data_IF_554172259159
#
_entry.id   IF_554172259159
#
_cell.length_a   1.000
_cell.length_b   1.000
_cell.length_c   1.000
_cell.angle_alpha   90.00
_cell.angle_beta   90.00
_cell.angle_gamma   90.00
#
_symmetry.space_group_name_H-M   'P 1'
#
loop_
_entity.id
_entity.type
_entity.pdbx_description
1 polymer ?
#
# COMPACT_ATOMS: atom_id res chain seq x y z
N UNK A 1 46.55 14.27 -11.19
CA UNK A 1 45.03 14.51 -12.37
C UNK A 1 43.94 14.12 -11.91
N UNK A 2 43.67 12.65 -11.47
CA UNK A 2 42.92 11.24 -11.07
C UNK A 2 42.37 11.93 -9.53
N UNK A 3 42.94 12.07 -9.00
CA UNK A 3 42.41 12.74 -7.57
C UNK A 3 41.99 13.93 -6.86
N UNK A 4 42.34 14.82 -8.30
CA UNK A 4 41.21 15.99 -8.23
C UNK A 4 40.24 15.88 -8.55
N UNK A 5 39.64 15.00 -9.32
CA UNK A 5 38.68 14.95 -10.18
C UNK A 5 37.65 14.11 -8.99
N UNK A 6 38.21 13.19 -8.38
CA UNK A 6 37.51 12.54 -7.34
C UNK A 6 37.09 13.28 -5.81
N UNK A 7 38.13 14.57 -5.55
CA UNK A 7 37.23 15.56 -4.74
C UNK A 7 36.65 15.88 -5.31
N UNK A 8 36.55 16.59 -6.31
CA UNK A 8 35.82 17.44 -6.92
C UNK A 8 34.28 17.06 -7.08
N UNK A 9 34.46 15.51 -7.32
CA UNK A 9 32.99 14.21 -7.57
C UNK A 9 32.11 14.43 -6.23
N UNK A 10 33.06 14.20 -5.26
CA UNK A 10 32.89 13.47 -3.54
C UNK A 10 32.31 15.39 -3.03
N UNK A 11 32.83 16.16 -3.49
CA UNK A 11 32.17 17.64 -3.19
C UNK A 11 31.00 18.01 -3.89
N UNK A 12 30.58 18.07 -4.60
CA UNK A 12 29.34 18.05 -5.70
C UNK A 12 28.38 17.30 -4.82
N UNK A 13 28.86 15.95 -4.93
CA UNK A 13 27.49 15.28 -4.37
C UNK A 13 27.55 15.22 -2.75
N UNK A 14 28.29 15.96 -2.44
CA UNK A 14 27.96 16.13 -0.73
C UNK A 14 27.34 17.72 -0.77
N UNK A 15 27.30 18.34 -1.58
CA UNK A 15 26.34 19.76 -1.85
C UNK A 15 25.38 19.63 -2.23
N UNK A 16 25.14 18.42 -3.55
CA UNK A 16 23.58 18.15 -3.92
C UNK A 16 23.31 17.62 -2.52
N UNK A 17 23.59 16.77 -1.85
CA UNK A 17 23.06 16.02 -0.72
C UNK A 17 22.34 17.20 0.46
N UNK A 18 23.25 18.46 0.29
CA UNK A 18 22.95 19.62 1.57
C UNK A 18 21.85 20.73 1.00
N UNK A 19 21.68 20.23 -0.74
CA UNK A 19 20.33 21.24 -1.14
C UNK A 19 18.91 20.66 -0.53
N UNK A 20 18.66 21.21 0.17
CA UNK A 20 17.00 20.97 0.45
C UNK A 20 16.08 20.76 -0.71
N UNK A 21 16.08 19.39 -1.36
CA UNK A 21 15.18 19.81 -2.35
C UNK A 21 13.40 20.55 -2.06
N UNK A 22 12.70 20.48 -2.84
CA UNK A 22 11.35 20.95 -2.14
C UNK A 22 10.86 19.93 -2.26
N UNK A 23 10.04 19.08 -0.83
CA UNK A 23 9.03 18.14 -0.87
C UNK A 23 7.79 18.11 -1.78
N UNK A 24 7.30 19.56 -1.51
CA UNK A 24 5.85 19.36 -2.99
C UNK A 24 6.39 19.10 -4.08
N UNK A 25 7.53 19.99 -4.67
CA UNK A 25 7.95 19.25 -5.79
C UNK A 25 8.39 17.99 -6.29
N UNK A 26 8.80 17.45 -5.34
CA UNK A 26 9.18 15.85 -5.81
C UNK A 26 8.09 15.29 -5.66
N UNK A 27 6.92 15.19 -4.63
CA UNK A 27 5.24 14.63 -4.70
C UNK A 27 4.34 15.19 -5.54
N UNK A 28 5.16 16.05 -6.23
CA UNK A 28 4.02 16.22 -6.92
C UNK A 28 4.76 15.46 -9.07
N UNK A 29 5.92 15.48 -8.58
CA UNK A 29 6.89 14.35 -9.40
C UNK A 29 6.80 13.19 -9.82
N UNK A 30 6.49 12.77 -8.36
CA UNK A 30 5.96 11.40 -8.09
C UNK A 30 4.44 10.65 -8.94
N UNK A 31 3.49 11.70 -8.13
CA UNK A 31 2.52 11.73 -8.71
C UNK A 31 2.46 11.99 -10.31
N UNK A 32 2.71 12.49 -10.83
CA UNK A 32 2.73 12.59 -12.13
C UNK A 32 3.61 11.85 -12.49
N UNK A 33 4.74 10.81 -12.42
CA UNK A 33 5.24 9.31 -12.81
C UNK A 33 4.52 8.25 -12.89
N UNK A 34 3.65 8.17 -11.70
CA UNK A 34 2.40 7.45 -11.11
C UNK A 34 1.82 7.31 -12.14
N UNK A 35 1.28 8.48 -12.59
CA UNK A 35 0.36 8.66 -13.55
C UNK A 35 0.63 8.59 -15.27
N UNK A 36 1.39 8.96 -15.32
CA UNK A 36 2.13 8.88 -17.04
C UNK A 36 2.23 7.27 -17.39
N UNK A 37 3.53 6.56 -16.18
CA UNK A 37 3.43 5.33 -16.41
C UNK A 37 2.27 4.18 -16.16
N UNK A 38 1.65 4.55 -15.42
CA UNK A 38 0.16 3.71 -15.07
C UNK A 38 -0.92 3.81 -15.52
N UNK A 39 -1.13 4.87 -15.64
CA UNK A 39 -2.54 5.53 -16.26
C UNK A 39 -3.28 6.43 -16.62
N UNK A 40 -2.10 6.63 -17.44
CA UNK A 40 -2.12 7.65 -18.76
C UNK A 40 -3.03 7.42 -19.55
N UNK A 41 -3.55 6.44 -19.99
CA UNK A 41 -4.46 5.71 -21.03
C UNK A 41 -5.90 5.04 -20.26
N UNK A 42 -5.83 5.64 -18.93
CA UNK A 42 -6.90 5.01 -18.22
C UNK A 42 -8.39 5.07 -18.91
N UNK A 43 -8.43 6.13 -19.34
CA UNK A 43 -9.90 5.91 -20.18
C UNK A 43 -10.09 5.35 -21.35
N UNK A 44 -9.29 4.41 -21.66
CA UNK A 44 -8.92 3.56 -22.95
C UNK A 44 -8.79 1.80 -22.23
N UNK A 45 -8.88 1.73 -21.19
CA UNK A 45 -9.31 0.57 -19.67
C UNK A 45 -10.43 0.20 -19.86
N UNK A 46 -11.10 -1.16 -19.85
CA UNK A 46 -11.66 -1.95 -20.31
C UNK A 46 -12.20 -2.72 -19.03
N UNK A 47 -12.90 -3.40 -19.10
CA UNK A 47 -13.08 -4.74 -17.93
C UNK A 47 -12.55 -5.53 -18.22
N UNK A 48 -11.70 -5.98 -17.38
CA UNK A 48 -10.86 -7.34 -17.77
C UNK A 48 -11.60 -8.58 -16.65
N UNK A 49 -10.87 -9.90 -17.53
CA UNK A 49 -11.15 -11.35 -16.59
C UNK A 49 -11.30 -10.95 -15.34
N UNK A 50 -10.62 -11.02 -14.41
CA UNK A 50 -11.25 -10.67 -13.19
C UNK A 50 -12.05 -9.82 -12.23
N UNK A 51 -12.06 -8.53 -12.98
CA UNK A 51 -13.26 -7.63 -12.76
C UNK A 51 -14.38 -8.10 -13.57
N UNK A 52 -14.95 -8.72 -14.11
CA UNK A 52 -16.27 -8.88 -14.38
C UNK A 52 -17.23 -9.54 -13.54
N UNK A 53 -16.40 -10.62 -12.42
CA UNK A 53 -17.39 -11.30 -11.44
C UNK A 53 -17.62 -9.88 -10.28
N UNK A 54 -17.30 -8.92 -10.11
CA UNK A 54 -17.22 -7.74 -9.26
C UNK A 54 -17.56 -6.66 -9.59
N UNK A 55 -16.45 -6.37 -10.51
CA UNK A 55 -17.05 -4.49 -11.07
C UNK A 55 -18.36 -4.17 -11.71
N UNK A 56 -18.62 -5.14 -12.83
CA UNK A 56 -20.19 -4.64 -13.12
C UNK A 56 -21.43 -4.60 -12.29
N UNK A 57 -21.64 -5.76 -11.03
CA UNK A 57 -22.40 -6.02 -10.55
C UNK A 57 -22.33 -4.91 -9.45
N UNK A 58 -21.32 -3.92 -8.72
CA UNK A 58 -21.44 -2.68 -7.68
C UNK A 58 -21.73 -1.67 -8.98
N UNK A 59 -21.25 -1.64 -10.10
CA UNK A 59 -21.46 -0.32 -11.17
C UNK A 59 -23.20 -0.27 -11.16
N UNK A 60 -23.63 -1.43 -11.35
CA UNK A 60 -25.09 -2.16 -11.65
C UNK A 60 -26.00 -1.50 -10.30
N UNK A 61 -25.84 -1.30 -8.97
CA UNK A 61 -26.05 -0.97 -7.64
C UNK A 61 -26.72 0.16 -8.09
N UNK A 62 -27.94 -0.01 -7.27
CA UNK A 62 -28.57 1.63 -6.22
C UNK A 62 -27.89 1.95 -5.09
N UNK A 63 -28.31 3.10 -4.59
CA UNK A 63 -27.78 3.43 -3.15
C UNK A 63 -28.54 2.66 -2.20
N UNK A 64 -30.06 1.87 -2.17
CA UNK A 64 -30.23 0.89 -1.26
C UNK A 64 -29.36 -0.35 -1.43
N UNK A 65 -29.17 -0.71 -2.31
CA UNK A 65 -28.04 -1.87 -2.57
C UNK A 65 -26.98 -1.96 -2.28
N UNK A 66 -26.22 -0.87 -1.67
CA UNK A 66 -25.06 -0.28 -1.56
C UNK A 66 -25.22 -0.22 -0.14
N UNK A 67 -26.09 0.20 0.53
CA UNK A 67 -26.25 0.34 2.41
C UNK A 67 -26.69 -1.02 2.55
N UNK A 68 -27.49 -1.75 2.04
CA UNK A 68 -27.70 -3.50 2.06
C UNK A 68 -26.67 -4.00 2.15
N UNK A 69 -25.41 -3.99 1.16
CA UNK A 69 -24.28 -4.66 1.23
C UNK A 69 -23.47 -4.12 2.46
N UNK A 70 -23.41 -3.02 2.08
CA UNK A 70 -22.29 -2.44 3.86
C UNK A 70 -23.19 -3.26 5.08
N UNK A 71 -24.46 -2.85 5.44
CA UNK A 71 -25.17 -3.55 6.39
C UNK A 71 -24.39 -5.35 6.58
N UNK A 72 -23.88 -5.62 5.55
CA UNK A 72 -23.42 -7.80 5.57
C UNK A 72 -22.80 -7.61 5.74
N UNK A 73 -21.31 -6.80 5.84
CA UNK A 73 -19.84 -6.32 5.90
C UNK A 73 -19.82 -7.08 7.46
N UNK A 74 -20.06 -6.91 8.73
CA UNK A 74 -19.83 -7.12 9.74
C UNK A 74 -20.00 -8.65 9.88
N UNK A 75 -21.41 -9.30 9.16
CA UNK A 75 -21.76 -10.59 9.28
C UNK A 75 -20.79 -11.30 8.15
N UNK A 76 -20.54 -10.82 7.25
CA UNK A 76 -19.36 -11.42 6.16
C UNK A 76 -18.16 -11.34 6.81
N UNK A 77 -17.68 -10.69 7.93
CA UNK A 77 -16.44 -10.44 8.56
C UNK A 77 -16.19 -11.53 9.58
N UNK A 78 -17.00 -11.88 9.97
CA UNK A 78 -17.93 -12.76 11.45
C UNK A 78 -17.75 -14.24 10.51
N UNK A 79 -18.30 -14.33 9.51
CA UNK A 79 -18.52 -15.31 8.82
C UNK A 79 -17.53 -16.22 7.79
N UNK A 80 -16.38 -15.42 7.71
CA UNK A 80 -15.17 -15.91 6.45
C UNK A 80 -15.23 -15.99 5.24
N UNK A 81 -16.91 -15.24 4.88
CA UNK A 81 -17.07 -15.38 3.49
C UNK A 81 -16.00 -14.85 2.11
N UNK A 82 -16.00 -15.20 1.15
CA UNK A 82 -15.29 -15.00 0.50
C UNK A 82 -13.80 -15.64 -0.13
N UNK A 83 -13.82 -16.57 -0.17
CA UNK A 83 -12.26 -17.42 -1.03
C UNK A 83 -11.18 -16.82 0.62
N UNK A 84 -11.13 -16.76 1.63
CA UNK A 84 -10.71 -16.37 2.99
C UNK A 84 -9.98 -14.77 2.50
N UNK A 85 -10.27 -14.01 1.90
CA UNK A 85 -10.02 -12.35 1.77
C UNK A 85 -11.39 -11.52 1.80
N UNK A 86 -11.75 -10.93 2.56
CA UNK A 86 -12.82 -10.90 3.20
C UNK A 86 -13.41 -9.85 2.70
N UNK A 87 -12.19 -8.60 3.09
CA UNK A 87 -12.04 -7.37 2.35
C UNK A 87 -12.15 -6.81 1.36
N UNK A 88 -11.09 -7.95 0.93
CA UNK A 88 -10.72 -7.65 -0.63
C UNK A 88 -11.72 -7.69 -2.00
N UNK A 89 -12.96 -8.25 -2.10
CA UNK A 89 -14.19 -7.73 -2.78
C UNK A 89 -14.74 -6.94 -2.48
N UNK A 90 -14.94 -6.78 -0.94
CA UNK A 90 -15.57 -5.55 -0.57
C UNK A 90 -15.45 -4.10 -0.67
N UNK A 91 -13.65 -4.41 -0.76
CA UNK A 91 -13.12 -2.89 -1.08
C UNK A 91 -13.35 -2.52 -2.47
N UNK A 92 -12.77 -3.69 -3.47
CA UNK A 92 -13.44 -3.45 -4.95
C UNK A 92 -15.11 -2.44 -4.99
N UNK A 93 -15.82 -3.60 -4.67
CA UNK A 93 -17.24 -3.36 -5.00
C UNK A 93 -17.89 -1.75 -4.44
N UNK A 94 -17.26 -1.84 -3.28
CA UNK A 94 -17.51 -0.13 -2.53
C UNK A 94 -16.47 1.26 -3.52
N UNK A 95 -15.06 0.42 -4.07
CA UNK A 95 -15.11 1.82 -4.87
C UNK A 95 -15.91 1.57 -6.49
N UNK A 96 -15.68 0.37 -6.74
CA UNK A 96 -16.65 0.35 -8.13
C UNK A 96 -18.02 1.32 -8.31
N UNK A 97 -18.74 0.87 -7.08
CA UNK A 97 -20.32 1.90 -7.00
C UNK A 97 -19.77 3.21 -6.81
N UNK A 98 -19.15 3.57 -5.76
CA UNK A 98 -18.31 5.30 -5.65
C UNK A 98 -17.92 5.69 -6.73
N UNK A 99 -17.79 4.83 -7.89
CA UNK A 99 -16.68 5.28 -8.83
C UNK A 99 -17.55 5.74 -9.95
N UNK A 100 -18.64 4.50 -9.75
CA UNK A 100 -20.02 4.37 -11.12
C UNK A 100 -20.42 6.23 -10.87
N UNK A 101 -21.04 6.29 -9.80
CA UNK A 101 -21.91 7.39 -9.26
C UNK A 101 -21.07 8.91 -9.69
N UNK A 102 -19.67 8.78 -9.48
CA UNK A 102 -18.73 10.12 -9.72
C UNK A 102 -18.59 10.31 -11.39
N UNK A 103 -18.27 9.09 -11.75
CA UNK A 103 -18.16 9.33 -13.28
C UNK A 103 -18.07 8.07 -13.95
N UNK A 104 -18.62 7.33 -13.93
CA UNK A 104 -18.64 5.96 -14.51
C UNK A 104 -16.80 5.07 -14.52
N UNK A 105 -17.00 4.39 -15.79
CA UNK A 105 -15.52 3.64 -15.15
C UNK A 105 -14.17 4.05 -15.14
N UNK A 106 -14.13 5.55 -15.76
CA UNK A 106 -12.83 6.42 -15.83
C UNK A 106 -12.62 6.51 -14.37
N UNK A 107 -13.99 7.36 -13.62
CA UNK A 107 -13.25 7.73 -11.87
C UNK A 107 -13.35 6.11 -10.96
N UNK A 108 -13.73 4.99 -11.47
CA UNK A 108 -13.44 3.76 -10.82
C UNK A 108 -11.48 3.76 -10.97
N UNK A 109 -11.14 4.09 -11.84
CA UNK A 109 -9.75 3.87 -12.29
C UNK A 109 -9.02 5.21 -11.60
N UNK A 110 -9.59 6.27 -11.65
CA UNK A 110 -9.09 7.44 -10.90
C UNK A 110 -8.86 7.08 -9.49
N UNK A 111 -9.58 6.18 -9.14
CA UNK A 111 -9.44 5.67 -7.09
C UNK A 111 -8.32 4.84 -7.26
N UNK A 112 -8.01 3.72 -8.23
CA UNK A 112 -7.02 3.41 -8.20
C UNK A 112 -6.01 3.72 -8.33
N UNK A 113 -5.83 4.93 -9.48
CA UNK A 113 -4.86 5.79 -9.49
C UNK A 113 -4.28 6.34 -7.69
N UNK A 114 -5.70 6.83 -7.02
CA UNK A 114 -5.15 7.68 -5.94
C UNK A 114 -4.51 6.53 -4.95
N UNK A 115 -5.20 5.54 -5.40
CA UNK A 115 -4.32 4.41 -4.11
C UNK A 115 -2.89 4.18 -4.56
N UNK A 116 -2.69 4.02 -5.57
CA UNK A 116 -1.28 3.56 -6.15
C UNK A 116 -0.43 4.93 -5.38
N UNK A 117 -0.97 6.14 -5.78
CA UNK A 117 -0.40 7.63 -5.76
C UNK A 117 0.53 7.73 -4.08
N UNK A 118 -0.96 7.48 -3.47
CA UNK A 118 -0.90 7.33 -2.23
C UNK A 118 0.64 6.03 -1.75
N UNK A 119 0.70 5.20 -2.30
CA UNK A 119 1.59 3.80 -1.79
C UNK A 119 3.00 4.84 -2.19
N UNK A 120 3.24 5.28 -3.76
CA UNK A 120 4.15 6.03 -4.29
C UNK A 120 4.58 6.78 -2.88
N UNK A 121 3.95 7.61 -2.27
CA UNK A 121 3.76 8.83 -1.45
C UNK A 121 4.46 8.43 -0.16
N UNK A 122 3.28 7.77 0.57
CA UNK A 122 4.00 6.62 1.83
C UNK A 122 5.27 5.92 1.76
N UNK A 123 5.78 4.84 0.95
CA UNK A 123 7.28 4.80 0.98
C UNK A 123 8.31 5.61 0.21
N UNK A 124 7.76 6.86 -0.27
CA UNK A 124 9.17 8.09 -0.11
C UNK A 124 9.10 8.31 1.17
N UNK A 125 8.19 8.99 1.88
CA UNK A 125 8.47 9.41 3.50
C UNK A 125 8.87 7.94 4.07
N UNK A 126 8.83 6.94 3.86
CA UNK A 126 9.43 6.03 4.62
C UNK A 126 10.97 5.81 4.13
N UNK A 127 11.19 5.50 3.37
CA UNK A 127 12.26 5.84 2.95
C UNK A 127 13.39 7.20 3.57
N UNK A 128 12.48 8.46 3.62
CA UNK A 128 13.11 9.74 4.10
C UNK A 128 13.29 9.77 5.36
N UNK A 129 12.26 8.85 6.03
CA UNK A 129 12.77 8.33 7.68
C UNK A 129 13.93 7.17 8.14
N UNK A 130 14.21 6.92 6.90
CA UNK A 130 15.04 5.69 7.13
C UNK A 130 16.41 6.03 7.05
N UNK A 131 16.55 7.03 5.83
CA UNK A 131 17.96 7.41 5.27
C UNK A 131 17.86 8.88 4.95
N UNK A 132 19.03 9.61 5.91
CA UNK A 132 19.22 10.92 5.05
C UNK A 132 19.69 11.63 4.24
N UNK A 133 19.93 10.54 3.03
CA UNK A 133 20.28 10.63 1.44
C UNK A 133 19.25 11.10 0.73
N UNK A 134 19.48 12.05 0.38
CA UNK A 134 18.24 12.52 -0.93
C UNK A 134 18.53 11.23 -2.19
N UNK A 135 19.62 11.76 -3.13
CA UNK A 135 19.63 10.52 -4.10
C UNK A 135 18.98 9.06 -4.02
N UNK A 136 19.03 8.52 -2.55
CA UNK A 136 18.80 7.19 -2.24
C UNK A 136 17.40 7.35 -2.13
N UNK A 137 16.84 8.08 -1.20
CA UNK A 137 15.62 8.34 -1.18
C UNK A 137 14.59 7.85 -2.63
N UNK A 138 15.28 9.64 -3.46
CA UNK A 138 14.52 9.47 -4.43
C UNK A 138 14.54 7.99 -5.84
N UNK A 139 15.82 7.75 -5.78
CA UNK A 139 16.01 6.45 -6.71
C UNK A 139 15.10 5.36 -6.28
N UNK A 140 14.87 4.49 -5.24
CA UNK A 140 14.66 3.92 -4.26
C UNK A 140 12.87 4.44 -4.46
N UNK A 141 12.48 5.47 -4.26
CA UNK A 141 10.79 5.57 -4.88
C UNK A 141 10.69 5.53 -6.21
N UNK A 142 11.76 5.95 -7.20
CA UNK A 142 11.43 5.34 -8.04
C UNK A 142 11.51 4.15 -8.65
N UNK A 143 12.42 3.43 -7.96
CA UNK A 143 12.21 1.73 -8.75
C UNK A 143 11.16 1.29 -7.64
N UNK A 144 10.12 1.72 -6.77
CA UNK A 144 9.19 1.27 -6.17
C UNK A 144 7.94 2.11 -7.05
N UNK A 145 7.90 2.62 -7.86
CA UNK A 145 6.57 3.32 -8.31
C UNK A 145 7.41 2.78 -10.35
N UNK A 146 8.21 2.64 -10.61
CA UNK A 146 8.44 2.42 -12.13
C UNK A 146 8.65 0.35 -11.72
N UNK A 147 8.20 -0.12 -10.97
CA UNK A 147 8.83 -1.06 -10.83
C UNK A 147 8.15 -2.54 -11.88
N UNK A 148 9.25 -2.78 -12.82
CA UNK A 148 7.92 -3.60 -14.01
C UNK A 148 7.41 -4.34 -13.95
N UNK A 149 7.51 -5.58 -12.84
CA UNK A 149 6.93 -6.15 -12.67
C UNK A 149 5.19 -6.33 -12.08
N UNK A 150 5.03 -5.02 -12.27
CA UNK A 150 3.55 -4.70 -11.92
C UNK A 150 2.42 -4.43 -12.84
N UNK A 151 2.59 -5.27 -14.17
CA UNK A 151 2.13 -4.80 -14.97
C UNK A 151 0.58 -4.86 -14.94
N UNK A 152 -0.17 -5.06 -14.00
CA UNK A 152 -1.39 -5.31 -13.61
C UNK A 152 -2.21 -4.27 -13.42
N UNK A 153 -1.67 -2.99 -13.64
CA UNK A 153 -2.50 -1.60 -13.17
C UNK A 153 -3.71 -1.12 -14.21
N UNK A 154 -4.18 -2.06 -15.08
CA UNK A 154 -5.58 -1.82 -16.00
C UNK A 154 -6.70 -3.01 -14.84
N UNK A 155 -5.95 -4.09 -14.29
CA UNK A 155 -7.27 -4.88 -13.14
C UNK A 155 -7.48 -4.06 -12.53
N UNK A 156 -9.01 -4.10 -12.15
CA UNK A 156 -9.36 -3.04 -11.10
C UNK A 156 -9.12 -3.64 -10.26
N UNK A 157 -9.34 -4.98 -10.16
CA UNK A 157 -9.44 -5.85 -8.98
C UNK A 157 -7.72 -6.25 -8.60
N UNK A 158 -6.82 -5.89 -8.98
CA UNK A 158 -5.70 -5.19 -8.46
C UNK A 158 -5.45 -4.09 -7.45
N UNK A 159 -5.81 -2.80 -8.20
CA UNK A 159 -5.77 -1.20 -8.17
C UNK A 159 -6.56 -1.09 -6.75
N UNK A 160 -7.61 -1.67 -6.41
CA UNK A 160 -8.69 -2.33 -5.61
C UNK A 160 -8.40 -2.40 -4.69
N UNK A 161 -7.90 -4.03 -5.29
CA UNK A 161 -8.50 -5.34 -3.76
C UNK A 161 -6.72 -5.48 -3.12
N UNK A 162 -5.64 -5.18 -3.82
CA UNK A 162 -4.32 -5.78 -3.82
C UNK A 162 -3.58 -4.54 -3.08
N UNK A 163 -4.00 -3.33 -3.78
CA UNK A 163 -3.43 -2.07 -3.63
C UNK A 163 -3.17 -1.83 -2.37
N UNK A 164 -4.71 -1.44 -1.78
CA UNK A 164 -4.99 -1.38 -0.47
C UNK A 164 -4.23 -2.08 0.62
N UNK A 165 -4.09 -3.29 0.67
CA UNK A 165 -3.46 -3.87 1.23
C UNK A 165 -1.43 -3.44 1.67
N UNK A 166 -0.91 -3.39 0.73
CA UNK A 166 0.07 -2.59 0.45
C UNK A 166 0.49 -1.14 0.91
N UNK A 167 -0.53 -0.19 1.11
CA UNK A 167 -1.19 0.91 2.05
C UNK A 167 -0.98 0.70 3.36
N UNK A 168 -2.01 -0.56 3.79
CA UNK A 168 -1.68 -0.42 5.24
C UNK A 168 -0.96 -0.94 5.85
N UNK A 169 0.20 -1.93 4.85
CA UNK A 169 1.58 -2.30 5.21
C UNK A 169 2.24 -0.95 5.50
N UNK A 170 2.43 0.15 4.55
CA UNK A 170 3.37 1.18 4.27
C UNK A 170 2.93 2.13 5.44
N UNK A 171 1.37 2.22 5.79
CA UNK A 171 1.05 3.04 7.04
C UNK A 171 1.15 1.94 8.26
N UNK A 172 1.49 0.75 8.63
CA UNK A 172 1.93 0.30 9.50
C UNK A 172 3.51 0.09 9.86
N UNK A 173 4.35 0.26 8.72
CA UNK A 173 5.70 0.51 8.85
C UNK A 173 5.80 1.69 9.63
N UNK A 174 5.11 2.87 8.88
CA UNK A 174 5.60 3.98 9.10
C UNK A 174 4.83 4.42 10.53
N UNK A 175 3.72 3.83 11.55
CA UNK A 175 3.29 4.09 13.02
C UNK A 175 4.04 2.68 13.73
N UNK A 176 4.72 1.73 13.27
CA UNK A 176 5.62 1.17 13.98
C UNK A 176 7.29 1.46 13.95
N UNK A 177 7.73 2.40 13.22
CA UNK A 177 9.01 3.33 13.35
C UNK A 177 8.75 4.24 14.16
N UNK A 178 7.47 5.06 14.80
CA UNK A 178 7.12 6.04 15.49
C UNK A 178 7.53 5.92 16.66
N UNK A 179 8.02 6.82 17.17
CA UNK A 179 8.09 6.71 19.08
C UNK A 179 7.38 6.79 19.95
N UNK A 180 5.70 7.08 19.16
CA UNK A 180 4.87 7.10 20.47
C UNK A 180 3.93 5.47 20.06
N UNK A 181 3.71 5.04 21.45
CA UNK A 181 3.68 4.12 21.70
C UNK A 181 1.89 3.15 21.79
N UNK A 182 0.94 4.29 21.70
CA UNK A 182 -0.15 4.27 20.51
C UNK A 182 0.11 3.49 19.57
N UNK A 183 1.07 4.18 18.66
CA UNK A 183 1.22 4.00 17.29
C UNK A 183 1.23 2.57 16.34
N UNK A 184 2.32 1.55 18.01
CA UNK A 184 2.66 0.05 17.97
C UNK A 184 1.42 -0.21 17.95
N UNK A 185 0.31 -0.16 18.63
CA UNK A 185 -1.29 -0.65 18.68
C UNK A 185 -1.98 -0.48 17.43
N UNK A 186 -2.13 0.65 16.29
CA UNK A 186 -2.40 1.12 15.40
C UNK A 186 -2.07 0.24 14.08
N UNK A 187 -0.50 0.19 14.43
CA UNK A 187 0.80 -1.03 13.42
C UNK A 187 -0.01 -2.12 12.94
N UNK A 188 -0.22 -2.81 14.21
CA UNK A 188 -0.46 -4.34 14.61
C UNK A 188 -1.72 -4.20 14.18
N UNK A 189 -3.18 -3.19 14.39
CA UNK A 189 -4.04 -3.28 14.11
C UNK A 189 -4.06 -3.07 12.12
N UNK A 190 -3.56 -2.34 11.55
CA UNK A 190 -3.17 -1.96 10.46
C UNK A 190 -2.49 -3.40 9.81
N UNK A 191 -1.92 -3.43 9.98
CA UNK A 191 -1.35 -5.25 9.03
C UNK A 191 -2.05 -6.29 9.26
N UNK A 192 -2.97 -6.45 10.73
CA UNK A 192 -4.31 -7.31 10.86
C UNK A 192 -4.82 -7.38 9.91
N UNK A 193 -5.59 -5.85 9.50
CA UNK A 193 -6.50 -5.73 8.68
C UNK A 193 -6.05 -6.11 7.47
N UNK A 194 -4.72 -6.05 7.10
CA UNK A 194 -4.12 -6.20 5.63
C UNK A 194 -4.25 -7.56 5.40
N UNK A 195 -4.69 -8.83 6.53
CA UNK A 195 -5.01 -10.12 6.08
C UNK A 195 -5.70 -10.51 5.63
N UNK A 196 -7.17 -9.61 6.08
CA UNK A 196 -8.65 -9.57 5.29
C UNK A 196 -8.11 -9.63 3.59
N UNK A 197 -7.23 -8.68 3.72
CA UNK A 197 -7.46 -7.76 1.93
C UNK A 197 -6.80 -9.13 1.20
N UNK A 198 -4.95 -8.73 1.39
CA UNK A 198 -4.23 -9.60 0.93
C UNK A 198 -3.43 -10.32 1.84
N UNK A 199 -3.29 -11.34 1.91
CA UNK A 199 -2.23 -12.17 3.22
C UNK A 199 -0.97 -11.54 2.85
N UNK A 200 -0.52 -12.04 1.64
CA UNK A 200 0.89 -11.51 1.33
C UNK A 200 2.27 -10.53 1.84
N UNK A 201 0.89 -9.31 2.14
CA UNK A 201 1.85 -8.13 2.91
C UNK A 201 2.31 -8.53 4.22
N UNK A 202 1.10 -8.85 4.72
CA UNK A 202 1.33 -8.96 6.65
C UNK A 202 2.45 -9.70 6.56
N UNK A 203 2.86 -10.93 6.27
CA UNK A 203 4.69 -11.38 5.45
C UNK A 203 5.64 -10.18 5.39
N UNK A 204 5.30 -9.25 5.00
CA UNK A 204 6.56 -8.52 4.97
C UNK A 204 6.56 -7.89 6.06
N UNK A 205 5.53 -7.79 6.88
CA UNK A 205 5.75 -6.96 8.25
C UNK A 205 6.78 -7.18 8.62
N UNK A 206 7.16 -8.75 8.78
CA UNK A 206 8.22 -9.28 9.54
C UNK A 206 9.33 -8.68 9.60
N UNK A 207 9.68 -7.92 8.76
CA UNK A 207 10.32 -7.12 8.32
C UNK A 207 11.00 -5.77 9.21
N UNK A 208 9.72 -5.48 9.81
CA UNK A 208 9.31 -3.90 10.53
C UNK A 208 10.43 -3.84 11.57
N UNK A 209 10.99 -4.84 12.70
CA UNK A 209 11.88 -4.53 13.48
C UNK A 209 13.09 -4.27 13.21
N UNK A 210 13.21 -4.60 11.53
CA UNK A 210 14.50 -4.24 11.09
C UNK A 210 15.14 -2.85 10.60
N UNK A 211 13.44 -2.04 10.91
CA UNK A 211 13.45 -0.84 10.17
C UNK A 211 13.90 0.83 11.30
N UNK A 212 14.10 -0.04 12.50
CA UNK A 212 14.40 0.53 13.46
C UNK A 212 16.07 1.18 14.16
N UNK A 213 15.89 1.88 13.77
CA UNK A 213 16.98 3.06 13.76
C UNK A 213 18.45 2.51 14.75
N UNK A 214 17.64 2.49 16.36
CA UNK A 214 18.34 2.33 17.59
C UNK A 214 17.28 0.90 18.87
N UNK A 215 16.84 -0.39 18.06
CA UNK A 215 16.33 -1.16 18.98
C UNK A 215 17.25 -1.72 20.09
N UNK A 216 16.74 -1.39 21.40
CA UNK A 216 17.22 -2.07 22.69
C UNK A 216 18.06 -3.48 22.86
N UNK A 217 17.05 -4.58 22.21
CA UNK A 217 17.92 -5.65 21.51
C UNK A 217 17.17 -6.17 20.47
N UNK A 218 17.73 -6.09 18.92
CA UNK A 218 17.14 -6.51 17.85
C UNK A 218 16.48 -7.79 17.89
N UNK A 219 17.19 -8.77 18.69
CA UNK A 219 16.79 -10.55 18.61
C UNK A 219 15.65 -10.55 19.66
N UNK A 220 15.56 -10.04 20.55
CA UNK A 220 14.26 -10.13 20.86
C UNK A 220 13.45 -9.11 20.65
N UNK A 221 13.35 -7.97 20.18
CA UNK A 221 12.17 -7.45 19.09
C UNK A 221 12.00 -8.76 17.86
N UNK A 222 13.14 -9.02 17.22
CA UNK A 222 12.34 -10.00 16.13
C UNK A 222 11.37 -11.02 16.57
N UNK A 223 12.32 -11.78 17.82
CA UNK A 223 11.14 -13.00 18.12
C UNK A 223 9.46 -12.31 18.93
N UNK A 224 9.69 -11.13 19.74
CA UNK A 224 8.30 -10.85 20.08
C UNK A 224 7.58 -10.70 18.85
N UNK A 225 7.91 -10.01 17.98
CA UNK A 225 7.03 -9.48 16.54
C UNK A 225 6.95 -10.73 15.53
N UNK A 226 7.90 -11.67 15.78
CA UNK A 226 7.42 -12.56 15.27
C UNK A 226 6.40 -13.68 15.52
N UNK A 227 6.38 -13.65 17.22
CA UNK A 227 5.31 -14.66 17.68
C UNK A 227 3.90 -14.23 17.83
N UNK A 228 4.10 -12.31 17.92
CA UNK A 228 2.80 -11.39 17.41
C UNK A 228 1.95 -11.73 16.35
N UNK A 229 3.25 -11.67 15.59
CA UNK A 229 2.40 -11.83 13.89
C UNK A 229 1.98 -13.56 13.61
N UNK A 230 2.59 -14.52 14.09
CA UNK A 230 2.26 -15.70 14.51
C UNK A 230 1.15 -16.06 14.79
N UNK A 231 0.89 -15.70 16.02
CA UNK A 231 -0.39 -15.72 16.70
C UNK A 231 -1.94 -15.43 16.33
N UNK A 232 -1.19 -14.10 15.77
CA UNK A 232 -2.73 -13.18 14.72
C UNK A 232 -2.85 -14.20 13.57
N UNK A 233 -1.80 -14.99 12.99
CA UNK A 233 -1.98 -15.81 11.55
C UNK A 233 -2.76 -16.72 11.99
N UNK A 234 -2.33 -17.55 13.12
CA UNK A 234 -2.92 -18.93 13.83
C UNK A 234 -4.29 -18.46 14.20
N UNK A 235 -5.10 -17.09 14.78
CA UNK A 235 -6.32 -16.94 15.37
C UNK A 235 -6.31 -16.92 14.56
N UNK A 236 -6.59 -16.13 12.81
CA UNK A 236 -7.41 -16.07 11.54
C UNK A 236 -7.33 -17.24 11.47
N UNK A 237 -6.35 -18.12 11.20
CA UNK A 237 -6.49 -19.91 10.76
C UNK A 237 -7.39 -20.72 11.26
N UNK A 238 -7.65 -20.44 12.68
CA UNK A 238 -8.52 -21.66 13.72
C UNK A 238 -9.48 -21.22 12.82
N UNK A 239 -9.82 -19.59 13.38
CA UNK A 239 -10.98 -19.40 12.91
C UNK A 239 -11.94 -19.63 12.15
N UNK A 240 -10.81 -19.79 10.54
CA UNK A 240 -11.62 -20.11 9.42
C UNK A 240 -11.54 -22.30 9.47
N UNK A 241 -11.11 -22.43 10.46
CA UNK A 241 -11.66 -23.77 10.61
C UNK A 241 -12.57 -24.17 11.60
N UNK A 242 -13.12 -23.15 12.12
CA UNK A 242 -14.30 -23.20 12.98
C UNK A 242 -16.04 -23.18 12.71
N UNK A 243 -15.81 -22.40 11.33
CA UNK A 243 -16.72 -22.72 10.31
C UNK A 243 -17.04 -23.21 9.54
#
# INVERSE_FOLDING_TARGET
>A
MKTKILSKMRRNIHQFNSRSINPIVVLALFILITWTSRFYYFTQFGIYEDDHYRVPVAMAWNWSEFWQFLSLLPSNLIQMNGQGRMLHPSLIQTFSFLGEQLGGLSAIYLFGFCIVATNTILFYYLLKRLYNQPIFVIAGTLTFALFPADTTQAFLTHALGVQPALMLLLIAFHLYISKRRSFTFLSYLCIFTSLFIYEKFFLVFLAAPLLKQSPKSLKRELIQHSMLLSGAFIAVAIARRLQ
#
